data_IF_366736033190
#
_entry.id   IF_366736033190
#
_cell.length_a   1.000
_cell.length_b   1.000
_cell.length_c   1.000
_cell.angle_alpha   90.00
_cell.angle_beta   90.00
_cell.angle_gamma   90.00
#
_symmetry.space_group_name_H-M   'P 1'
#
loop_
_entity.id
_entity.type
_entity.pdbx_description
1 polymer ?
#
# COMPACT_ATOMS: atom_id res chain seq x y z
N UNK A 1 -1.87 44.33 -3.28
CA UNK A 1 -1.61 43.27 -3.54
C UNK A 1 -2.24 42.05 -3.04
N UNK A 2 -3.14 41.55 -3.69
CA UNK A 2 -4.06 40.36 -3.14
C UNK A 2 -3.44 39.55 -2.97
N UNK A 3 -2.73 39.15 -1.88
CA UNK A 3 -1.79 38.19 -2.00
C UNK A 3 -1.85 36.21 -1.57
N UNK A 4 -1.57 35.88 -2.03
CA UNK A 4 -1.56 34.51 -2.69
C UNK A 4 -2.87 33.65 -1.78
N UNK A 5 -2.69 33.40 -0.87
CA UNK A 5 -3.62 33.13 0.45
C UNK A 5 -4.12 34.33 1.49
N UNK A 6 -5.32 34.80 1.07
CA UNK A 6 -6.13 35.53 1.49
C UNK A 6 -7.18 34.79 2.11
N UNK A 7 -8.26 35.14 2.88
CA UNK A 7 -8.53 36.08 2.87
C UNK A 7 -8.02 37.71 3.30
N UNK A 8 -7.03 37.41 4.46
CA UNK A 8 -6.13 37.96 3.91
C UNK A 8 -4.49 37.15 4.18
N UNK A 9 -3.76 36.46 3.45
CA UNK A 9 -2.30 35.66 3.69
C UNK A 9 -2.55 35.09 4.90
N UNK A 10 -2.19 34.97 5.51
CA UNK A 10 -2.07 33.92 7.19
C UNK A 10 -3.33 32.74 7.05
N UNK A 11 -4.80 33.21 6.72
CA UNK A 11 -5.97 32.32 6.86
C UNK A 11 -6.11 31.61 5.76
N UNK A 12 -5.87 31.72 4.32
CA UNK A 12 -5.74 30.65 3.63
C UNK A 12 -4.24 29.84 3.39
N UNK A 13 -3.28 30.33 4.17
CA UNK A 13 -2.48 29.38 4.87
C UNK A 13 -2.87 28.12 5.31
N UNK A 14 -3.26 28.95 6.44
CA UNK A 14 -3.72 27.21 7.60
C UNK A 14 -4.63 26.34 7.23
N UNK A 15 -5.67 26.95 6.10
CA UNK A 15 -6.60 26.18 5.56
C UNK A 15 -5.96 25.50 4.36
N UNK A 16 -5.21 25.58 3.52
CA UNK A 16 -3.91 24.91 2.71
C UNK A 16 -3.65 23.86 3.71
N UNK A 17 -2.56 24.30 4.63
CA UNK A 17 -1.87 23.26 5.69
C UNK A 17 -2.95 22.33 6.04
N UNK A 18 -3.82 22.18 6.66
CA UNK A 18 -5.11 21.62 7.19
C UNK A 18 -5.07 20.51 6.01
N UNK A 19 -5.94 21.44 4.89
CA UNK A 19 -6.35 20.47 3.56
C UNK A 19 -4.87 19.57 3.25
N UNK A 20 -4.02 19.55 3.37
CA UNK A 20 -3.05 19.16 2.77
C UNK A 20 -2.98 17.68 3.60
N UNK A 21 -2.51 18.25 4.99
CA UNK A 21 -2.60 16.99 5.80
C UNK A 21 -3.66 15.71 6.30
N UNK A 22 -4.97 16.71 6.03
CA UNK A 22 -6.24 15.77 6.00
C UNK A 22 -6.33 14.94 4.42
N UNK A 23 -5.57 15.24 3.32
CA UNK A 23 -5.15 14.75 2.21
C UNK A 23 -3.92 13.26 2.75
N UNK A 24 -3.09 13.68 2.82
CA UNK A 24 -1.99 12.82 3.82
C UNK A 24 -2.68 11.63 4.48
N UNK A 25 -3.63 12.09 5.58
CA UNK A 25 -4.32 11.25 6.50
C UNK A 25 -4.86 9.75 5.68
N UNK A 26 -5.98 10.65 5.06
CA UNK A 26 -6.98 9.77 4.35
C UNK A 26 -6.41 8.77 3.21
N UNK A 27 -5.27 9.42 2.66
CA UNK A 27 -4.51 8.18 1.78
C UNK A 27 -3.81 7.55 2.24
N UNK A 28 -2.82 7.98 3.38
CA UNK A 28 -2.20 7.08 4.33
C UNK A 28 -3.00 5.92 5.13
N UNK A 29 -3.84 6.61 5.60
CA UNK A 29 -4.85 5.27 6.22
C UNK A 29 -5.67 4.23 5.10
N UNK A 30 -5.91 4.99 3.85
CA UNK A 30 -6.24 4.11 3.21
C UNK A 30 -4.98 2.80 2.69
N UNK A 31 -3.73 3.31 2.37
CA UNK A 31 -3.06 2.52 2.08
C UNK A 31 -2.51 1.32 2.74
N UNK A 32 -2.65 1.76 4.19
CA UNK A 32 -2.96 0.77 5.29
C UNK A 32 -3.58 -0.25 5.84
N UNK A 33 -5.19 0.10 5.33
CA UNK A 33 -6.05 -0.64 5.29
C UNK A 33 -6.23 -1.80 4.51
N UNK A 34 -5.60 -0.98 2.74
CA UNK A 34 -5.31 -2.34 1.59
C UNK A 34 -4.12 -3.29 2.10
N UNK A 35 -2.86 -3.13 2.69
CA UNK A 35 -1.80 -3.33 2.86
C UNK A 35 -2.54 -4.07 3.95
N UNK A 36 -3.43 -3.96 4.91
CA UNK A 36 -3.51 -4.76 5.90
C UNK A 36 -4.65 -6.12 5.40
N UNK A 37 -5.71 -5.58 4.69
CA UNK A 37 -6.26 -6.42 3.98
C UNK A 37 -5.51 -7.86 3.21
N UNK A 38 -5.07 -7.25 2.10
CA UNK A 38 -3.85 -8.31 1.44
C UNK A 38 -2.79 -9.14 1.74
N UNK A 39 -2.36 -8.55 2.96
CA UNK A 39 -1.29 -8.97 4.28
C UNK A 39 -2.43 -10.57 4.20
N UNK A 40 -3.70 -10.83 4.73
CA UNK A 40 -4.49 -11.59 5.14
C UNK A 40 -4.93 -12.47 4.12
N UNK A 41 -4.65 -11.93 2.59
CA UNK A 41 -5.93 -12.12 1.69
C UNK A 41 -4.63 -13.59 0.87
N UNK A 42 -4.19 -14.57 1.55
CA UNK A 42 -3.36 -15.75 0.48
C UNK A 42 -3.91 -15.93 -0.64
N UNK A 43 -2.96 -16.05 -1.39
CA UNK A 43 -3.38 -16.72 -2.36
C UNK A 43 -3.59 -18.32 -1.97
N UNK A 44 -4.66 -18.84 -2.59
CA UNK A 44 -5.63 -20.29 -2.47
C UNK A 44 -5.22 -20.95 -3.48
N UNK A 45 -4.48 -21.93 -3.45
CA UNK A 45 -4.41 -23.66 -4.66
C UNK A 45 -5.65 -24.29 -4.63
N UNK A 46 -6.16 -23.44 -5.51
CA UNK A 46 -7.59 -24.60 -5.58
C UNK A 46 -7.66 -26.33 -5.99
N UNK A 47 -6.53 -25.81 -6.73
CA UNK A 47 -5.93 -27.36 -7.77
C UNK A 47 -4.70 -27.58 -7.50
N UNK A 48 -3.88 -28.16 -6.44
CA UNK A 48 -2.95 -28.31 -6.60
C UNK A 48 -2.10 -29.51 -7.95
N UNK A 49 -3.08 -30.30 -8.32
CA UNK A 49 -2.62 -31.06 -9.01
C UNK A 49 -2.55 -30.45 -10.81
N UNK A 50 -3.14 -29.18 -10.89
CA UNK A 50 -2.92 -28.72 -12.22
C UNK A 50 -1.57 -27.55 -11.93
N UNK A 51 -0.99 -27.76 -11.35
CA UNK A 51 0.29 -26.86 -11.04
C UNK A 51 1.66 -27.58 -11.54
N UNK A 52 1.54 -27.16 -13.20
CA UNK A 52 2.54 -27.83 -13.45
C UNK A 52 3.72 -27.38 -13.33
N UNK A 53 4.90 -28.74 -12.69
CA UNK A 53 6.21 -27.90 -12.43
C UNK A 53 6.90 -28.35 -13.52
N UNK A 54 7.18 -27.22 -14.17
CA UNK A 54 7.56 -26.68 -15.53
C UNK A 54 9.19 -27.06 -15.76
N UNK A 55 10.08 -27.11 -14.33
CA UNK A 55 11.44 -27.71 -14.48
C UNK A 55 11.91 -28.79 -13.39
N UNK A 56 13.02 -29.45 -13.14
CA UNK A 56 13.31 -30.16 -12.27
C UNK A 56 14.55 -29.76 -12.18
N UNK A 57 14.97 -29.07 -12.71
CA UNK A 57 15.91 -27.72 -11.88
C UNK A 57 15.76 -27.22 -10.85
N UNK A 58 14.64 -26.28 -10.62
CA UNK A 58 14.26 -25.67 -9.92
C UNK A 58 14.06 -26.46 -8.14
N UNK A 59 14.56 -27.78 -8.01
CA UNK A 59 14.49 -28.53 -6.84
C UNK A 59 15.98 -28.25 -6.48
N UNK A 60 17.13 -28.05 -7.19
CA UNK A 60 18.30 -27.35 -6.48
C UNK A 60 17.80 -25.71 -6.10
N UNK A 61 16.97 -25.35 -6.00
CA UNK A 61 17.13 -24.21 -4.92
C UNK A 61 16.15 -23.44 -4.10
N UNK A 62 15.57 -25.11 -3.77
CA UNK A 62 14.94 -25.09 -2.17
C UNK A 62 15.86 -25.48 -1.33
N UNK A 63 15.92 -24.56 0.27
CA UNK A 63 16.38 -24.65 1.19
C UNK A 63 15.17 -25.31 2.04
N UNK A 64 15.72 -26.34 2.59
CA UNK A 64 15.18 -27.51 3.88
C UNK A 64 15.37 -26.21 4.89
N UNK A 65 14.70 -25.71 5.56
CA UNK A 65 14.72 -24.85 6.85
C UNK A 65 14.33 -25.98 7.87
N UNK A 66 15.15 -26.52 8.10
CA UNK A 66 14.91 -27.77 9.37
C UNK A 66 14.39 -27.08 10.61
N UNK A 67 14.07 -27.24 11.38
CA UNK A 67 13.13 -26.75 12.63
C UNK A 67 13.91 -27.59 13.66
#
# INVERSE_FOLDING_TARGET
MNGLFGINGLGGYIVAVVLLLAIVFGLGYAAVMTQKAEANNPYVIENPNSIQMKSVENAGHFQSVEE
#
